data_IF_839938298657
#
_entry.id   IF_839938298657
#
_cell.length_a   1.000
_cell.length_b   1.000
_cell.length_c   1.000
_cell.angle_alpha   90.00
_cell.angle_beta   90.00
_cell.angle_gamma   90.00
#
_symmetry.space_group_name_H-M   'P 1'
#
loop_
_entity.id
_entity.type
_entity.pdbx_description
1 polymer ?
#
# COMPACT_ATOMS: atom_id res chain seq x y z
N UNK A 1 -60.72 28.21 -57.34
CA UNK A 1 -59.16 27.52 -57.21
C UNK A 1 -58.24 28.80 -57.64
N UNK A 2 -57.78 29.67 -56.95
CA UNK A 2 -56.71 30.35 -57.19
C UNK A 2 -55.95 31.30 -55.81
N UNK A 3 -54.74 31.45 -56.05
CA UNK A 3 -53.79 31.30 -55.21
C UNK A 3 -53.55 32.75 -55.05
N UNK A 4 -53.51 33.07 -53.72
CA UNK A 4 -52.95 34.47 -53.24
C UNK A 4 -52.06 34.20 -51.85
N UNK A 5 -50.84 34.79 -51.66
CA UNK A 5 -49.76 35.14 -50.68
C UNK A 5 -49.47 36.05 -49.73
N UNK A 6 -49.13 35.94 -48.83
CA UNK A 6 -48.95 36.89 -47.61
C UNK A 6 -47.75 35.70 -46.81
N UNK A 7 -46.68 37.11 -46.76
CA UNK A 7 -45.66 36.41 -46.51
C UNK A 7 -45.69 37.28 -45.05
N UNK A 8 -45.58 36.47 -44.01
CA UNK A 8 -45.14 37.40 -42.28
C UNK A 8 -43.95 36.84 -41.60
N UNK A 9 -42.83 37.52 -41.64
CA UNK A 9 -41.54 37.72 -40.78
C UNK A 9 -41.88 37.20 -39.46
N UNK A 10 -41.31 36.09 -39.31
CA UNK A 10 -40.99 35.85 -37.48
C UNK A 10 -39.59 36.41 -37.17
N UNK A 11 -39.76 37.48 -36.48
CA UNK A 11 -38.61 37.79 -35.55
C UNK A 11 -38.48 37.25 -33.78
N UNK A 12 -37.00 36.75 -34.24
CA UNK A 12 -36.44 35.76 -32.84
C UNK A 12 -36.10 37.26 -31.84
N UNK A 13 -36.93 36.35 -30.69
CA UNK A 13 -36.46 36.81 -29.53
C UNK A 13 -36.01 35.89 -28.39
N UNK A 14 -34.35 35.89 -28.41
CA UNK A 14 -33.61 35.03 -27.32
C UNK A 14 -33.92 35.71 -26.06
N UNK A 15 -34.66 34.64 -25.40
CA UNK A 15 -34.53 34.73 -23.94
C UNK A 15 -33.20 34.07 -22.88
N UNK A 16 -32.48 34.39 -22.62
CA UNK A 16 -31.09 34.27 -21.83
C UNK A 16 -31.51 33.75 -20.48
N UNK A 17 -31.67 32.61 -20.08
CA UNK A 17 -31.50 32.45 -19.07
C UNK A 17 -30.62 32.09 -18.14
N UNK A 18 -30.19 32.89 -17.32
CA UNK A 18 -29.16 33.22 -16.43
C UNK A 18 -29.27 31.84 -15.64
N UNK A 19 -28.34 30.94 -15.68
CA UNK A 19 -27.90 29.17 -14.87
C UNK A 19 -27.42 30.25 -13.76
N UNK A 20 -27.69 30.12 -12.53
CA UNK A 20 -27.06 30.71 -11.41
C UNK A 20 -26.63 29.41 -10.71
N UNK A 21 -25.41 28.59 -10.83
CA UNK A 21 -25.12 27.40 -10.33
C UNK A 21 -25.00 27.47 -8.53
N UNK A 22 -26.10 26.81 -7.82
CA UNK A 22 -26.02 26.86 -6.29
C UNK A 22 -25.09 26.07 -6.15
N UNK A 23 -23.44 25.78 -5.59
CA UNK A 23 -22.28 25.43 -5.39
C UNK A 23 -23.39 25.02 -4.20
N UNK A 24 -23.59 23.20 -4.42
CA UNK A 24 -23.78 22.83 -3.11
C UNK A 24 -22.51 22.40 -2.16
N UNK A 25 -22.53 23.14 -1.11
CA UNK A 25 -21.76 22.67 -0.19
C UNK A 25 -21.54 21.22 -0.35
N UNK A 26 -20.59 20.56 -0.39
CA UNK A 26 -20.29 19.01 -0.26
C UNK A 26 -20.44 18.32 1.66
N UNK A 27 -21.42 17.71 1.87
CA UNK A 27 -21.62 17.36 3.01
C UNK A 27 -21.15 15.97 3.20
N UNK A 28 -19.75 16.09 3.96
CA UNK A 28 -19.25 14.74 4.00
C UNK A 28 -20.56 13.72 4.31
N UNK A 29 -20.21 12.80 3.60
CA UNK A 29 -20.92 11.44 4.22
C UNK A 29 -20.68 11.11 4.94
N UNK A 30 -21.15 10.16 6.12
CA UNK A 30 -21.34 9.32 7.11
C UNK A 30 -20.75 8.26 6.66
N UNK A 31 -20.37 7.90 5.21
CA UNK A 31 -19.48 6.49 4.61
C UNK A 31 -18.05 6.40 4.41
N UNK A 32 -17.74 7.89 5.29
CA UNK A 32 -16.33 7.63 4.88
C UNK A 32 -15.62 7.77 6.36
N UNK A 33 -16.25 7.64 7.61
CA UNK A 33 -15.42 7.94 8.81
C UNK A 33 -15.27 6.60 9.49
N UNK A 34 -14.00 6.37 9.78
CA UNK A 34 -14.11 5.19 10.78
C UNK A 34 -13.77 5.81 12.15
N UNK A 35 -14.62 4.97 13.06
CA UNK A 35 -14.45 5.21 14.45
C UNK A 35 -13.59 4.41 14.92
N UNK A 36 -12.62 4.62 16.00
CA UNK A 36 -11.73 3.97 16.71
C UNK A 36 -12.83 3.99 18.04
N UNK A 37 -13.16 2.99 18.85
CA UNK A 37 -13.76 2.76 19.48
C UNK A 37 -12.92 2.37 20.94
N UNK A 38 -12.44 3.14 22.34
CA UNK A 38 -11.92 2.68 23.45
C UNK A 38 -12.68 1.19 23.92
N UNK A 39 -11.05 0.46 24.57
CA UNK A 39 -11.67 -1.23 24.37
C UNK A 39 -10.40 -1.41 25.94
N UNK A 40 -11.30 -1.73 26.98
CA UNK A 40 -10.54 -2.38 27.81
C UNK A 40 -9.87 -3.62 28.17
N UNK A 41 -10.50 -4.95 26.41
CA UNK A 41 -9.72 -5.83 26.37
C UNK A 41 -8.41 -6.02 25.53
N UNK A 42 -7.76 -7.10 26.23
CA UNK A 42 -6.47 -6.97 25.10
C UNK A 42 -7.09 -8.21 23.83
N UNK A 43 -6.06 -6.92 22.93
CA UNK A 43 -6.48 -7.64 21.31
C UNK A 43 -5.13 -8.46 21.47
N UNK A 44 -5.45 -9.46 20.43
CA UNK A 44 -4.77 -10.62 20.32
C UNK A 44 -4.07 -10.39 18.54
N UNK A 45 -2.81 -10.53 18.31
CA UNK A 45 -2.86 -10.18 16.68
C UNK A 45 -2.85 -12.07 16.32
N UNK A 46 -4.06 -12.22 15.96
CA UNK A 46 -3.77 -13.49 15.09
C UNK A 46 -4.57 -13.40 14.15
N UNK A 47 -5.17 -12.83 13.05
CA UNK A 47 -5.86 -12.52 12.23
C UNK A 47 -7.27 -13.21 12.11
N UNK A 48 -7.47 -12.97 13.25
CA UNK A 48 -9.09 -14.06 13.48
C UNK A 48 -10.04 -12.83 13.36
N UNK A 49 -11.56 -13.03 13.13
CA UNK A 49 -12.30 -12.09 13.66
C UNK A 49 -13.08 -12.52 15.05
N UNK A 50 -12.44 -11.78 16.03
CA UNK A 50 -12.77 -12.35 17.60
C UNK A 50 -13.89 -11.14 17.79
N UNK A 51 -14.88 -12.29 18.90
CA UNK A 51 -15.82 -11.40 19.41
C UNK A 51 -15.54 -10.04 19.17
N UNK A 52 -13.94 -9.36 19.76
CA UNK A 52 -13.95 -8.08 20.49
C UNK A 52 -14.26 -7.35 19.64
N UNK A 53 -14.16 -7.56 18.34
CA UNK A 53 -14.18 -6.76 16.93
C UNK A 53 -15.33 -6.62 16.89
N UNK A 54 -16.39 -6.60 17.40
CA UNK A 54 -18.20 -6.55 17.47
C UNK A 54 -18.39 -5.38 17.83
N UNK A 55 -17.51 -4.66 18.83
CA UNK A 55 -17.69 -3.25 19.49
C UNK A 55 -17.61 -2.51 18.35
N UNK A 56 -16.46 -2.44 17.21
CA UNK A 56 -16.14 -1.25 16.19
C UNK A 56 -17.57 -1.69 15.31
N UNK A 57 -18.01 -0.61 14.46
CA UNK A 57 -18.60 -0.64 13.11
C UNK A 57 -17.51 -0.55 12.29
N UNK A 58 -17.37 -1.59 11.32
CA UNK A 58 -16.70 -1.98 10.12
C UNK A 58 -16.57 -0.25 9.25
N UNK A 59 -16.32 0.03 8.48
CA UNK A 59 -16.07 1.19 7.56
C UNK A 59 -15.79 0.24 6.32
N UNK A 60 -16.49 0.44 5.88
CA UNK A 60 -16.57 -0.99 4.08
C UNK A 60 -16.83 -0.07 2.87
N UNK A 61 -15.64 -0.01 1.76
CA UNK A 61 -15.91 0.66 0.78
C UNK A 61 -15.33 -0.39 -0.43
N UNK A 62 -15.91 0.19 -1.65
CA UNK A 62 -14.73 -0.51 -2.49
C UNK A 62 -13.62 0.01 -3.29
N UNK A 63 -12.44 -0.28 -3.41
CA UNK A 63 -11.04 -0.18 -3.74
C UNK A 63 -11.48 -0.60 -5.33
N UNK A 64 -10.99 0.35 -6.41
CA UNK A 64 -11.50 0.38 -7.47
C UNK A 64 -10.33 1.37 -8.65
N UNK A 65 -9.61 2.10 -7.96
CA UNK A 65 -9.24 3.19 -8.65
C UNK A 65 -7.52 2.28 -8.94
N UNK A 66 -7.07 2.41 -9.77
CA UNK A 66 -5.44 1.91 -10.25
C UNK A 66 -4.52 3.04 -10.77
N UNK A 67 -3.41 3.33 -10.62
CA UNK A 67 -2.58 4.14 -11.03
C UNK A 67 -2.09 3.99 -12.28
N UNK A 68 -2.14 3.17 -12.67
CA UNK A 68 -1.58 2.99 -14.31
C UNK A 68 -2.26 1.09 -14.82
N UNK A 69 -2.34 1.29 -16.10
CA UNK A 69 -2.68 -0.02 -16.71
C UNK A 69 -1.37 -1.06 -16.56
N UNK A 70 -1.26 -1.86 -16.20
CA UNK A 70 -0.35 -3.15 -15.80
C UNK A 70 -0.35 -4.22 -17.18
N UNK A 71 0.56 -4.45 -18.28
CA UNK A 71 0.34 -5.33 -19.70
C UNK A 71 0.73 -6.36 -18.81
N UNK A 72 0.00 -7.66 -19.22
CA UNK A 72 -0.14 -8.71 -18.39
C UNK A 72 -0.37 -8.96 -16.96
N UNK A 73 -0.92 -8.12 -16.25
CA UNK A 73 -1.69 -8.14 -14.84
C UNK A 73 -2.86 -8.88 -14.84
N UNK A 74 -2.68 -10.42 -14.20
CA UNK A 74 -4.24 -11.05 -14.03
C UNK A 74 -4.93 -10.93 -12.99
N UNK A 75 -4.20 -10.03 -11.70
CA UNK A 75 -4.63 -9.37 -10.10
C UNK A 75 -5.51 -9.02 -10.50
N UNK A 76 -6.22 -8.28 -9.57
CA UNK A 76 -7.24 -7.59 -9.06
C UNK A 76 -7.30 -5.99 -9.93
N UNK A 77 -8.40 -5.97 -10.03
CA UNK A 77 -8.95 -4.14 -10.70
C UNK A 77 -10.12 -4.24 -9.97
N UNK A 78 -10.42 -4.58 -8.88
CA UNK A 78 -11.01 -4.03 -7.78
C UNK A 78 -11.11 -5.12 -6.73
N UNK A 79 -11.54 -4.15 -5.39
CA UNK A 79 -11.79 -5.46 -4.21
C UNK A 79 -13.12 -4.72 -3.62
N UNK A 80 -13.59 -5.82 -2.40
CA UNK A 80 -14.42 -5.38 -1.23
C UNK A 80 -13.22 -5.06 -0.20
N UNK A 81 -13.54 -3.59 0.54
CA UNK A 81 -12.97 -3.50 1.66
C UNK A 81 -13.28 -3.12 2.77
N UNK A 82 -12.56 -3.79 3.75
CA UNK A 82 -13.03 -3.51 5.29
C UNK A 82 -12.04 -3.32 6.51
N UNK A 83 -12.39 -1.91 6.99
CA UNK A 83 -11.39 -1.59 8.43
C UNK A 83 -12.17 -1.35 9.63
N UNK A 84 -11.91 -1.97 10.49
CA UNK A 84 -12.41 -1.63 11.81
C UNK A 84 -11.35 -1.02 12.43
N UNK A 85 -11.57 -0.17 14.04
CA UNK A 85 -10.68 -0.05 14.58
C UNK A 85 -10.71 -0.08 16.24
N UNK A 86 -10.41 0.08 17.07
CA UNK A 86 -10.41 0.09 18.71
C UNK A 86 -9.07 0.76 18.95
N UNK A 87 -9.09 1.20 20.15
CA UNK A 87 -7.85 1.65 20.92
C UNK A 87 -8.01 1.72 22.80
N UNK A 88 -7.02 1.40 23.06
CA UNK A 88 -6.53 1.90 24.53
C UNK A 88 -6.14 2.52 24.94
N UNK A 89 -5.73 3.07 26.24
CA UNK A 89 -5.01 4.05 26.26
C UNK A 89 -3.31 4.28 26.10
N UNK A 90 -2.96 3.30 25.25
CA UNK A 90 -1.81 2.93 24.98
C UNK A 90 -1.38 2.99 23.46
N UNK A 91 -2.28 1.87 22.79
CA UNK A 91 -2.33 1.28 21.25
C UNK A 91 -3.38 1.90 21.02
N UNK A 92 -3.83 1.75 19.37
CA UNK A 92 -4.81 2.20 18.72
C UNK A 92 -4.41 0.59 17.74
N UNK A 93 -5.23 -0.35 17.51
CA UNK A 93 -5.92 -1.61 17.22
C UNK A 93 -6.61 -1.47 15.74
N UNK A 94 -6.13 -2.12 14.45
CA UNK A 94 -6.61 -2.52 13.18
C UNK A 94 -6.97 -3.81 13.15
N UNK A 95 -8.36 -4.16 12.29
CA UNK A 95 -8.68 -4.86 11.74
C UNK A 95 -9.01 -4.88 10.29
N UNK A 96 -8.61 -5.58 9.40
CA UNK A 96 -8.52 -4.99 7.90
C UNK A 96 -9.00 -6.53 7.56
N UNK A 97 -9.86 -6.49 6.26
CA UNK A 97 -10.09 -7.92 5.17
C UNK A 97 -10.45 -6.48 3.84
N UNK A 98 -9.65 -7.43 2.75
CA UNK A 98 -10.32 -7.43 1.42
C UNK A 98 -10.45 -8.89 0.87
N UNK A 99 -10.94 -8.88 0.03
CA UNK A 99 -11.59 -10.12 -0.83
C UNK A 99 -10.27 -10.26 -2.03
N UNK A 100 -9.20 -11.14 -1.91
CA UNK A 100 -8.40 -11.65 -2.80
C UNK A 100 -8.63 -12.87 -2.98
N UNK A 101 -8.38 -13.84 -4.72
CA UNK A 101 -9.00 -14.85 -4.68
C UNK A 101 -7.29 -15.68 -5.53
N UNK A 102 -6.48 -14.81 -5.09
CA UNK A 102 -4.64 -15.02 -4.57
C UNK A 102 -4.54 -15.12 -3.70
N UNK A 103 -3.72 -15.94 -3.42
CA UNK A 103 -2.31 -15.88 -2.27
C UNK A 103 -0.92 -15.92 -2.96
N UNK A 104 -0.48 -14.44 -3.29
CA UNK A 104 0.51 -14.14 -3.97
C UNK A 104 1.68 -13.94 -2.72
N UNK A 105 2.85 -15.01 -2.61
CA UNK A 105 3.69 -15.02 -1.95
C UNK A 105 5.39 -15.35 -2.40
N UNK A 106 4.79 -15.99 -3.79
CA UNK A 106 6.42 -16.46 -4.66
C UNK A 106 6.72 -15.07 -5.16
N UNK A 107 7.68 -14.07 -4.15
CA UNK A 107 8.40 -12.89 -4.52
C UNK A 107 9.92 -13.66 -5.24
N UNK A 108 9.56 -13.36 -6.48
CA UNK A 108 10.86 -13.22 -7.22
C UNK A 108 12.03 -14.47 -6.93
N UNK A 109 11.23 -16.03 -6.81
CA UNK A 109 11.62 -16.97 -6.67
C UNK A 109 13.27 -17.67 -7.29
N UNK A 110 13.42 -18.49 -7.04
CA UNK A 110 14.74 -18.33 -7.82
C UNK A 110 14.57 -19.99 -8.46
N UNK A 111 15.00 -20.92 -9.55
CA UNK A 111 14.24 -21.37 -10.52
C UNK A 111 15.59 -22.78 -10.78
N UNK A 112 15.64 -23.91 -10.19
CA UNK A 112 16.85 -24.59 -11.23
C UNK A 112 16.56 -24.88 -12.08
N UNK A 113 17.25 -24.79 -13.07
CA UNK A 113 16.87 -25.39 -14.99
C UNK A 113 17.64 -26.66 -14.96
N UNK A 114 17.33 -26.80 -16.16
CA UNK A 114 17.46 -28.68 -16.37
C UNK A 114 18.78 -28.59 -16.74
N UNK A 115 19.51 -27.78 -17.12
CA UNK A 115 20.84 -27.00 -17.72
C UNK A 115 22.12 -27.35 -16.35
N UNK A 116 21.17 -27.35 -15.53
CA UNK A 116 22.02 -26.66 -13.87
C UNK A 116 22.45 -25.45 -13.81
N UNK A 117 21.87 -24.41 -14.88
CA UNK A 117 21.78 -23.02 -13.70
C UNK A 117 20.61 -22.93 -13.14
N UNK A 118 20.47 -21.81 -12.69
CA UNK A 118 19.90 -20.89 -11.75
C UNK A 118 19.35 -19.60 -12.73
N UNK A 119 17.69 -19.82 -12.72
CA UNK A 119 16.73 -18.29 -12.92
C UNK A 119 15.74 -17.63 -12.10
N UNK A 120 16.23 -16.68 -11.78
CA UNK A 120 15.25 -15.51 -11.07
C UNK A 120 13.93 -15.20 -12.18
N UNK A 121 12.90 -15.88 -11.46
CA UNK A 121 11.77 -16.01 -12.36
C UNK A 121 10.84 -14.44 -12.02
N UNK A 122 10.92 -14.22 -13.14
CA UNK A 122 10.54 -12.53 -13.43
C UNK A 122 9.45 -12.20 -14.82
N UNK A 123 8.37 -11.67 -14.86
CA UNK A 123 7.48 -11.26 -15.80
C UNK A 123 7.61 -9.55 -15.86
N UNK A 124 7.97 -8.64 -16.38
CA UNK A 124 7.87 -7.40 -16.00
C UNK A 124 7.35 -6.39 -16.67
N UNK A 125 6.88 -5.93 -16.48
CA UNK A 125 5.49 -4.80 -17.34
C UNK A 125 5.97 -3.72 -18.05
N UNK A 126 5.36 -3.28 -18.88
CA UNK A 126 5.88 -1.97 -19.84
C UNK A 126 6.60 -1.29 -18.14
N UNK A 127 7.01 -1.03 -17.93
CA UNK A 127 7.15 0.27 -16.65
C UNK A 127 8.04 -0.45 -15.74
N UNK A 128 8.81 -1.98 -16.24
CA UNK A 128 10.01 -2.99 -15.55
C UNK A 128 9.44 -3.19 -14.16
N UNK A 129 8.46 -3.70 -13.81
CA UNK A 129 7.93 -3.94 -12.62
C UNK A 129 7.37 -5.18 -12.83
N UNK A 130 7.19 -5.91 -11.53
CA UNK A 130 6.77 -7.66 -11.51
C UNK A 130 5.39 -7.36 -11.12
N UNK A 131 4.95 -8.49 -11.96
CA UNK A 131 3.02 -8.71 -11.76
C UNK A 131 3.00 -9.72 -11.81
N UNK A 132 3.58 -10.81 -11.84
CA UNK A 132 3.25 -11.80 -11.62
C UNK A 132 4.30 -13.39 -10.55
N UNK A 133 5.19 -12.49 -10.39
CA UNK A 133 6.32 -13.21 -9.59
C UNK A 133 6.79 -12.24 -8.01
N UNK A 134 5.40 -11.82 -7.68
CA UNK A 134 5.90 -10.82 -6.28
C UNK A 134 4.62 -11.10 -5.24
N UNK A 135 4.35 -10.77 -4.17
CA UNK A 135 3.32 -10.34 -2.95
C UNK A 135 2.55 -9.63 -3.05
N UNK A 136 0.86 -10.30 -2.16
CA UNK A 136 0.04 -9.26 -1.76
C UNK A 136 0.66 -8.18 -0.54
N UNK A 137 0.20 -6.76 -0.69
CA UNK A 137 0.57 -6.14 0.09
C UNK A 137 -0.95 -4.98 0.33
N UNK A 138 -0.77 -4.75 1.64
CA UNK A 138 -1.76 -3.67 2.01
C UNK A 138 -0.93 -2.30 2.14
N UNK A 139 -1.72 -1.13 2.32
CA UNK A 139 -0.95 0.27 2.82
C UNK A 139 -2.06 0.94 3.45
N UNK A 140 -1.63 1.60 4.45
CA UNK A 140 -2.02 2.89 5.05
C UNK A 140 -1.25 4.36 5.06
N UNK A 141 -1.97 5.02 4.64
CA UNK A 141 -1.11 6.58 4.30
C UNK A 141 -1.97 7.34 5.21
N UNK A 142 -1.45 8.33 6.15
CA UNK A 142 -1.56 9.06 7.19
C UNK A 142 -1.06 10.26 7.10
N UNK A 143 -1.83 11.52 6.70
CA UNK A 143 -1.70 13.45 7.21
C UNK A 143 -0.80 12.99 8.67
N UNK A 144 0.34 13.29 7.77
CA UNK A 144 1.17 14.31 9.13
C UNK A 144 0.73 16.10 9.07
N UNK A 145 1.36 16.49 7.88
CA UNK A 145 1.26 18.00 7.66
C UNK A 145 1.22 18.00 6.31
N UNK A 146 0.46 16.94 4.71
CA UNK A 146 0.58 17.40 3.56
C UNK A 146 -0.44 18.12 3.46
N UNK A 147 0.08 19.46 2.89
CA UNK A 147 -1.21 20.48 2.93
C UNK A 147 -2.15 19.79 1.35
N UNK A 148 -3.57 19.40 1.53
CA UNK A 148 -4.47 18.97 0.70
C UNK A 148 -4.39 17.13 0.58
N UNK A 149 -4.43 16.89 2.02
CA UNK A 149 -4.47 15.33 1.90
C UNK A 149 -5.95 15.20 2.56
N UNK A 150 -6.29 15.95 3.18
CA UNK A 150 -7.75 15.76 3.38
C UNK A 150 -9.14 15.78 2.84
N UNK A 151 -8.35 16.63 1.47
CA UNK A 151 -8.90 16.10 0.26
C UNK A 151 -8.99 15.52 -0.81
N UNK A 152 -7.61 15.34 -1.13
CA UNK A 152 -6.93 14.15 -2.22
C UNK A 152 -6.40 12.99 -1.56
N UNK A 153 -6.38 12.78 -0.45
CA UNK A 153 -5.86 11.37 -0.04
C UNK A 153 -4.79 11.30 -0.36
N UNK A 154 -4.42 10.01 -0.29
CA UNK A 154 -2.53 9.75 -1.11
C UNK A 154 -2.42 10.53 -2.24
N UNK A 155 -3.43 10.85 -3.13
CA UNK A 155 -3.27 11.80 -4.30
C UNK A 155 -2.54 12.79 -4.55
N UNK A 156 -2.59 13.23 -2.98
CA UNK A 156 -1.93 14.62 -3.07
C UNK A 156 -0.19 14.26 -3.23
N UNK A 157 0.53 13.15 -2.86
CA UNK A 157 2.08 12.55 -3.05
C UNK A 157 2.52 11.79 -4.10
N UNK A 158 1.19 11.75 -5.46
CA UNK A 158 1.03 10.86 -6.38
C UNK A 158 1.38 11.52 -7.69
N UNK A 159 2.45 11.46 -8.02
CA UNK A 159 3.07 12.35 -9.46
C UNK A 159 3.45 11.37 -10.55
N UNK A 160 2.32 11.02 -11.55
CA UNK A 160 2.57 9.96 -12.66
C UNK A 160 3.23 10.19 -13.58
N UNK A 161 4.16 9.66 -14.18
CA UNK A 161 4.74 10.23 -15.61
C UNK A 161 3.54 10.94 -16.86
N UNK A 162 4.68 11.75 -17.35
CA UNK A 162 4.03 12.91 -18.21
C UNK A 162 4.12 11.93 -19.08
N UNK A 163 3.28 12.68 -20.55
CA UNK A 163 3.28 12.10 -21.90
C UNK A 163 4.52 11.40 -22.53
N UNK A 164 5.98 12.07 -22.17
CA UNK A 164 6.84 12.03 -22.37
C UNK A 164 8.00 11.19 -21.55
N UNK A 165 7.40 10.43 -20.59
CA UNK A 165 7.73 9.08 -19.52
C UNK A 165 8.35 10.20 -18.62
N UNK A 166 8.14 11.20 -18.22
CA UNK A 166 8.97 12.01 -17.20
C UNK A 166 8.55 12.09 -15.89
N UNK A 167 8.66 12.24 -14.91
CA UNK A 167 8.25 12.78 -13.57
C UNK A 167 8.94 13.93 -13.12
N UNK A 168 8.79 14.76 -13.01
CA UNK A 168 9.23 16.02 -12.23
C UNK A 168 10.73 16.66 -13.36
N UNK A 169 10.09 16.20 -14.70
CA UNK A 169 11.16 16.42 -15.61
C UNK A 169 12.50 15.68 -15.52
N UNK A 170 12.28 14.68 -14.96
CA UNK A 170 13.46 13.69 -15.27
C UNK A 170 12.41 12.49 -15.85
N UNK A 171 13.52 11.67 -16.97
CA UNK A 171 12.78 10.60 -17.66
C UNK A 171 13.06 9.28 -16.32
N UNK A 172 11.80 8.92 -16.16
CA UNK A 172 11.35 7.65 -15.60
C UNK A 172 10.95 6.39 -16.45
N UNK A 173 11.43 4.72 -16.13
CA UNK A 173 10.45 3.87 -16.59
C UNK A 173 9.20 3.57 -15.87
N UNK A 174 9.34 4.24 -14.59
CA UNK A 174 8.14 3.91 -13.43
C UNK A 174 6.99 4.60 -14.11
N UNK A 175 5.46 4.30 -14.01
CA UNK A 175 4.32 4.92 -14.09
C UNK A 175 3.84 6.42 -13.31
N UNK A 176 4.56 6.20 -12.44
CA UNK A 176 4.77 7.23 -11.69
C UNK A 176 5.71 7.56 -9.73
N UNK A 177 5.94 7.94 -9.43
CA UNK A 177 6.53 8.17 -8.19
C UNK A 177 5.92 8.97 -7.05
N UNK A 178 5.89 8.90 -6.11
CA UNK A 178 5.42 9.26 -4.86
C UNK A 178 6.51 10.40 -3.77
N UNK A 179 6.20 11.67 -4.09
CA UNK A 179 7.18 12.40 -3.21
C UNK A 179 5.94 13.93 -2.81
N UNK A 180 5.82 14.41 -1.41
CA UNK A 180 4.92 15.86 -0.93
C UNK A 180 5.73 17.03 -1.51
N UNK A 181 4.46 17.47 -1.94
CA UNK A 181 4.86 18.88 -2.97
C UNK A 181 6.09 20.08 -2.23
N UNK A 182 5.84 20.47 -0.97
CA UNK A 182 7.01 21.17 -0.62
C UNK A 182 7.89 20.55 0.60
N UNK A 183 9.07 21.61 0.91
CA UNK A 183 9.95 20.77 1.90
C UNK A 183 9.05 21.18 3.06
N UNK A 184 9.50 19.75 4.48
CA UNK A 184 9.03 20.36 5.64
C UNK A 184 7.67 19.34 5.60
N UNK A 185 6.76 19.13 4.27
CA UNK A 185 5.81 18.04 3.88
C UNK A 185 6.24 16.52 3.88
N UNK A 186 5.28 15.92 5.50
CA UNK A 186 5.48 14.49 5.19
C UNK A 186 3.94 13.78 5.22
N UNK A 187 4.05 12.74 5.08
CA UNK A 187 2.82 11.80 5.30
C UNK A 187 3.73 10.59 5.95
N UNK A 188 3.02 9.85 6.53
CA UNK A 188 3.35 8.50 7.60
C UNK A 188 2.37 7.40 6.51
N UNK A 189 3.42 6.68 6.03
CA UNK A 189 3.33 5.33 5.30
C UNK A 189 3.38 3.86 6.05
N UNK A 190 2.25 3.17 6.28
CA UNK A 190 2.26 1.59 6.55
C UNK A 190 2.03 1.11 5.38
N UNK A 191 3.26 -0.12 5.58
CA UNK A 191 3.03 -0.69 4.18
C UNK A 191 3.54 -2.14 4.53
N UNK A 192 2.05 -3.20 4.92
CA UNK A 192 2.49 -4.49 4.97
C UNK A 192 2.83 -5.26 3.65
N UNK A 193 3.53 -6.13 3.84
CA UNK A 193 4.02 -6.81 2.81
C UNK A 193 3.77 -8.15 3.28
N UNK A 194 3.36 -9.14 2.43
CA UNK A 194 3.00 -10.90 2.86
C UNK A 194 3.96 -11.54 2.77
N UNK A 195 5.42 -11.30 1.84
CA UNK A 195 6.10 -11.63 2.54
C UNK A 195 7.04 -11.35 3.36
N UNK A 196 7.54 -10.14 2.96
CA UNK A 196 8.72 -9.23 3.37
C UNK A 196 8.16 -9.21 4.75
N UNK A 197 7.49 -8.65 5.34
CA UNK A 197 6.82 -8.38 7.21
C UNK A 197 5.86 -8.91 7.63
N UNK A 198 5.41 -9.54 6.67
CA UNK A 198 3.92 -10.68 7.34
C UNK A 198 4.81 -12.04 7.53
N UNK A 199 5.65 -12.62 7.47
CA UNK A 199 6.67 -13.76 7.93
C UNK A 199 7.67 -13.30 9.13
N UNK A 200 7.43 -11.66 9.60
CA UNK A 200 8.50 -11.38 10.71
C UNK A 200 7.21 -10.33 11.70
N UNK A 201 5.62 -10.64 11.56
CA UNK A 201 4.62 -10.35 11.95
C UNK A 201 4.74 -9.02 12.14
N UNK A 202 5.16 -7.92 11.22
CA UNK A 202 5.52 -6.63 11.28
C UNK A 202 4.70 -6.29 9.97
N UNK A 203 4.51 -4.82 10.25
CA UNK A 203 3.69 -3.69 9.46
C UNK A 203 5.34 -2.83 9.07
N UNK A 204 5.47 -2.86 7.79
CA UNK A 204 6.79 -1.83 7.60
C UNK A 204 6.60 -0.46 7.87
N UNK A 205 7.14 0.42 8.69
CA UNK A 205 6.69 1.52 8.89
C UNK A 205 7.62 2.52 8.08
N UNK A 206 7.33 3.33 7.23
CA UNK A 206 7.99 4.03 6.40
C UNK A 206 6.94 5.44 6.57
N UNK A 207 7.79 6.74 5.64
CA UNK A 207 7.18 7.84 5.27
C UNK A 207 7.27 8.18 4.02
N UNK A 208 6.50 9.28 3.33
CA UNK A 208 7.00 10.08 2.67
C UNK A 208 7.36 10.99 2.62
N UNK A 209 8.11 12.00 2.06
CA UNK A 209 8.50 13.30 2.08
C UNK A 209 8.64 14.06 0.44
N UNK A 210 9.27 15.69 0.67
CA UNK A 210 9.42 15.93 -0.80
C UNK A 210 10.98 15.80 -1.49
N UNK A 211 11.48 14.59 -0.90
CA UNK A 211 12.16 14.38 -1.96
C UNK A 211 11.91 14.16 -3.36
N UNK A 212 12.38 14.74 -4.60
CA UNK A 212 12.10 14.22 -5.98
C UNK A 212 13.62 13.92 -7.00
N UNK A 213 14.74 14.37 -6.43
CA UNK A 213 15.76 13.71 -6.97
C UNK A 213 16.38 12.96 -6.65
N UNK A 214 15.97 11.42 -7.49
CA UNK A 214 16.18 9.77 -7.37
C UNK A 214 17.86 10.17 -6.61
N UNK A 215 18.57 10.70 -7.26
CA UNK A 215 20.01 11.12 -6.57
C UNK A 215 20.37 10.90 -5.09
N UNK A 216 19.30 12.08 -4.66
CA UNK A 216 19.20 11.92 -3.00
C UNK A 216 18.53 10.42 -2.56
N UNK A 217 17.34 10.09 -3.55
CA UNK A 217 16.96 9.05 -2.89
C UNK A 217 16.23 8.17 -4.16
N UNK A 218 16.62 7.23 -4.60
CA UNK A 218 16.10 6.15 -5.57
C UNK A 218 14.55 6.12 -5.39
N UNK A 219 14.38 5.92 -3.72
CA UNK A 219 12.73 5.86 -3.98
C UNK A 219 12.34 7.36 -3.71
N UNK A 220 12.74 8.53 -4.33
CA UNK A 220 11.90 9.86 -4.40
C UNK A 220 11.60 10.14 -3.02
N UNK A 221 10.51 10.45 -2.86
CA UNK A 221 10.06 10.85 -1.25
C UNK A 221 9.60 9.70 -0.17
N UNK A 222 9.56 8.32 -0.73
CA UNK A 222 9.73 7.09 0.05
C UNK A 222 10.96 7.07 1.08
N UNK A 223 10.79 6.68 2.02
CA UNK A 223 11.43 6.69 3.10
C UNK A 223 11.17 5.63 4.23
N UNK A 224 12.50 4.73 4.68
CA UNK A 224 11.69 3.84 5.79
C UNK A 224 12.14 4.57 7.20
N UNK A 225 11.19 4.58 8.18
CA UNK A 225 11.71 5.11 9.54
C UNK A 225 12.79 4.50 10.34
N UNK A 226 13.13 5.21 10.96
CA UNK A 226 14.72 5.29 11.58
C UNK A 226 14.67 3.77 12.14
N UNK A 227 15.67 2.95 12.06
CA UNK A 227 16.23 1.24 12.33
C UNK A 227 17.33 1.64 12.50
N UNK A 228 17.15 0.45 13.62
CA UNK A 228 18.87 0.35 14.81
C UNK A 228 19.10 -1.39 13.96
N UNK A 229 18.16 -2.08 13.46
CA UNK A 229 18.76 -3.42 12.91
C UNK A 229 17.14 -4.16 11.92
N UNK A 230 17.57 -4.99 11.24
CA UNK A 230 16.73 -6.15 10.64
C UNK A 230 16.19 -5.29 9.13
N UNK A 231 15.23 -6.20 8.99
CA UNK A 231 14.20 -5.72 7.40
C UNK A 231 14.74 -6.57 6.67
N UNK A 232 14.72 -6.29 5.22
CA UNK A 232 14.70 -7.44 3.82
C UNK A 232 16.05 -7.02 2.95
N UNK A 233 16.63 -8.23 2.62
CA UNK A 233 17.07 -7.94 0.95
C UNK A 233 17.30 -9.25 -0.06
N UNK A 234 17.29 -8.50 -1.10
CA UNK A 234 17.44 -9.97 -2.09
C UNK A 234 18.41 -10.57 -1.90
N UNK A 235 17.44 -12.17 -1.95
CA UNK A 235 18.43 -13.25 -1.92
C UNK A 235 19.43 -13.42 -3.07
N UNK A 236 20.27 -12.56 -4.14
CA UNK A 236 21.32 -12.80 -4.75
C UNK A 236 22.55 -12.80 -5.22
N UNK A 237 23.45 -13.70 -5.35
CA UNK A 237 24.62 -13.57 -5.17
C UNK A 237 25.40 -12.29 -5.80
N UNK A 238 26.63 -11.86 -6.28
CA UNK A 238 27.16 -10.53 -6.55
C UNK A 238 27.09 -10.22 -8.42
N UNK A 239 27.30 -11.80 -8.93
CA UNK A 239 27.49 -12.04 -10.45
C UNK A 239 25.81 -11.94 -11.02
N UNK A 240 24.81 -12.10 -9.78
CA UNK A 240 23.21 -12.17 -10.01
C UNK A 240 22.86 -13.43 -10.86
N UNK A 241 23.98 -14.69 -11.06
CA UNK A 241 23.84 -16.00 -11.70
C UNK A 241 22.48 -16.80 -11.01
N UNK A 242 23.05 -16.31 -9.36
CA UNK A 242 22.55 -17.76 -8.61
C UNK A 242 21.65 -17.14 -7.19
N UNK A 243 21.19 -17.11 -6.53
CA UNK A 243 21.24 -17.42 -4.82
C UNK A 243 22.14 -16.94 -3.97
N UNK A 244 22.10 -16.34 -3.49
CA UNK A 244 23.30 -16.02 -2.28
C UNK A 244 23.41 -17.15 -1.00
N UNK A 245 22.10 -17.24 -0.98
CA UNK A 245 21.86 -18.15 0.36
C UNK A 245 21.00 -19.12 -0.08
N UNK A 246 21.10 -20.26 0.76
CA UNK A 246 19.99 -21.40 1.07
C UNK A 246 19.54 -21.45 2.56
N UNK A 247 19.09 -22.10 3.18
CA UNK A 247 18.67 -21.86 4.55
C UNK A 247 18.74 -23.36 5.02
N UNK A 248 19.22 -23.03 6.40
CA UNK A 248 19.57 -23.85 6.87
C UNK A 248 18.08 -24.97 7.60
N UNK A 249 16.77 -24.62 7.39
CA UNK A 249 15.90 -25.15 7.37
C UNK A 249 14.96 -24.73 5.95
N UNK A 250 14.97 -25.89 5.16
CA UNK A 250 14.57 -25.54 3.76
C UNK A 250 13.44 -26.71 3.11
N UNK A 251 12.06 -26.17 3.25
CA UNK A 251 10.75 -26.62 2.85
C UNK A 251 10.81 -25.92 1.39
N UNK A 252 11.16 -26.91 0.43
CA UNK A 252 10.82 -26.34 -1.03
C UNK A 252 9.21 -26.03 -1.34
N UNK A 253 9.03 -26.98 -0.48
CA UNK A 253 6.91 -26.41 -1.04
C UNK A 253 6.70 -25.32 -0.45
N UNK A 254 6.97 -24.66 0.94
CA UNK A 254 6.33 -23.39 1.02
C UNK A 254 7.05 -22.38 1.99
N UNK A 255 8.18 -22.30 1.37
CA UNK A 255 9.53 -21.32 1.96
C UNK A 255 9.36 -20.16 0.49
N UNK A 256 8.86 -19.21 1.25
CA UNK A 256 8.66 -17.89 0.43
C UNK A 256 10.05 -16.62 0.57
N UNK A 257 10.53 -16.66 1.60
CA UNK A 257 11.67 -16.16 2.56
C UNK A 257 12.56 -17.66 2.95
N UNK A 258 14.03 -16.28 2.94
CA UNK A 258 14.72 -17.34 4.18
C UNK A 258 14.51 -16.18 5.03
N UNK A 259 14.34 -16.95 6.36
CA UNK A 259 14.65 -15.62 7.76
C UNK A 259 16.46 -15.62 8.27
N UNK A 260 16.77 -14.54 8.45
CA UNK A 260 18.41 -13.88 8.82
C UNK A 260 19.24 -15.13 9.62
N UNK A 261 18.35 -15.63 10.54
CA UNK A 261 18.75 -16.34 11.12
C UNK A 261 18.48 -18.22 10.86
N UNK A 262 18.19 -18.26 9.65
CA UNK A 262 18.07 -19.47 9.11
C UNK A 262 19.09 -19.42 7.66
N UNK A 263 19.61 -18.55 7.60
CA UNK A 263 20.70 -17.99 6.48
C UNK A 263 21.69 -19.07 6.34
N UNK A 264 21.93 -19.94 5.66
CA UNK A 264 23.16 -20.69 4.99
C UNK A 264 23.96 -20.02 3.85
N UNK A 265 25.44 -20.45 3.86
CA UNK A 265 25.75 -20.72 2.58
C UNK A 265 25.36 -21.23 1.33
N UNK A 266 25.29 -20.55 -0.03
CA UNK A 266 24.53 -21.84 -0.79
C UNK A 266 25.48 -22.43 -1.39
N UNK A 267 25.12 -23.73 -1.34
CA UNK A 267 25.73 -25.11 -1.71
C UNK A 267 24.55 -25.49 -2.82
N UNK A 268 24.49 -25.65 -3.93
CA UNK A 268 23.77 -26.16 -4.97
C UNK A 268 24.06 -27.81 -4.79
N UNK A 269 22.75 -28.31 -4.45
CA UNK A 269 22.39 -30.16 -4.20
C UNK A 269 20.90 -30.08 -4.90
N UNK A 270 20.42 -29.19 -5.30
CA UNK A 270 19.04 -28.80 -6.29
C UNK A 270 18.86 -29.31 -7.38
N UNK A 271 17.97 -30.22 -7.84
CA UNK A 271 17.53 -30.54 -8.97
C UNK A 271 16.77 -29.91 -9.82
N UNK A 272 16.99 -29.87 -11.12
CA UNK A 272 15.89 -28.86 -11.85
C UNK A 272 14.23 -29.29 -11.42
N UNK A 273 14.13 -27.79 -11.73
CA UNK A 273 12.57 -27.36 -11.33
C UNK A 273 12.59 -27.06 -9.35
N UNK A 274 13.33 -27.44 -8.90
CA UNK A 274 13.47 -27.05 -7.32
C UNK A 274 13.36 -25.57 -7.12
N UNK A 275 13.26 -24.95 -6.35
CA UNK A 275 12.52 -23.65 -5.97
C UNK A 275 13.45 -23.14 -4.75
N UNK A 276 13.76 -21.76 -4.78
CA UNK A 276 14.52 -21.19 -3.77
C UNK A 276 13.34 -19.45 -3.58
N UNK A 277 13.80 -19.56 -2.21
CA UNK A 277 13.31 -18.07 -1.91
C UNK A 277 14.04 -16.68 -2.95
N UNK A 278 13.61 -16.18 -3.24
CA UNK A 278 14.43 -14.56 -3.79
C UNK A 278 14.48 -13.61 -2.67
N UNK A 279 14.42 -13.77 -1.86
CA UNK A 279 14.19 -12.90 -0.39
C UNK A 279 14.63 -13.21 0.97
N UNK A 280 15.89 -12.52 1.71
CA UNK A 280 15.91 -12.52 3.32
C UNK A 280 15.57 -11.75 4.14
N UNK A 281 14.64 -12.03 4.92
CA UNK A 281 13.86 -11.31 5.99
C UNK A 281 13.74 -10.90 7.19
N UNK A 282 14.40 -10.64 8.18
CA UNK A 282 14.54 -10.53 9.75
C UNK A 282 13.66 -9.02 9.98
N UNK A 283 12.90 -9.32 11.55
CA UNK A 283 12.57 -8.04 12.01
C UNK A 283 12.89 -7.21 12.27
N UNK A 284 12.52 -5.77 11.74
CA UNK A 284 12.75 -4.71 12.28
C UNK A 284 13.35 -3.86 13.38
N UNK A 285 14.25 -3.47 13.90
CA UNK A 285 14.44 -2.74 15.15
C UNK A 285 14.40 -1.23 15.00
N UNK A 286 14.02 -0.39 15.90
CA UNK A 286 13.17 0.63 16.18
C UNK A 286 12.45 1.09 15.76
N UNK A 287 12.43 3.01 15.13
CA UNK A 287 10.63 3.18 14.78
C UNK A 287 10.61 2.50 13.95
N UNK A 288 11.45 2.24 12.57
CA UNK A 288 10.11 1.26 11.75
C UNK A 288 9.63 -0.13 11.85
N UNK A 289 10.02 -0.44 13.05
CA UNK A 289 9.68 -1.36 13.79
C UNK A 289 8.59 -1.66 15.02
N UNK A 290 7.79 -0.39 14.86
CA UNK A 290 6.61 -0.10 15.70
C UNK A 290 5.57 -0.51 15.33
N UNK A 291 5.01 -1.00 14.28
CA UNK A 291 3.76 -1.93 13.78
C UNK A 291 3.68 -3.34 13.71
N UNK A 292 3.27 -3.77 15.02
CA UNK A 292 3.20 -5.27 14.89
C UNK A 292 1.86 -5.18 14.15
N UNK A 293 1.79 -6.67 13.51
CA UNK A 293 0.76 -7.18 12.58
C UNK A 293 0.91 -8.75 12.50
N UNK A 294 -0.43 -9.32 12.34
CA UNK A 294 -0.31 -10.48 11.55
C UNK A 294 -1.53 -11.10 10.78
N UNK A 295 -1.53 -11.36 9.84
CA UNK A 295 -2.12 -11.65 8.52
C UNK A 295 -2.58 -13.30 8.07
N UNK A 296 -3.54 -13.61 8.02
CA UNK A 296 -3.99 -14.30 7.04
C UNK A 296 -4.86 -14.78 6.28
N UNK A 297 -4.83 -15.53 4.89
CA UNK A 297 -5.14 -15.62 4.11
C UNK A 297 -6.06 -17.02 4.45
N UNK A 298 -7.09 -16.94 3.87
CA UNK A 298 -8.16 -18.44 3.62
C UNK A 298 -9.39 -17.52 2.90
N UNK A 299 -9.81 -18.73 1.96
CA UNK A 299 -11.25 -18.59 1.37
C UNK A 299 -11.15 -17.35 0.38
N UNK A 300 -10.18 -17.10 -0.10
CA UNK A 300 -10.21 -15.84 -1.05
C UNK A 300 -10.02 -14.55 -0.70
N UNK A 301 -9.27 -14.25 0.49
CA UNK A 301 -9.47 -13.51 1.54
C UNK A 301 -8.43 -13.30 2.34
N UNK A 302 -7.98 -12.15 2.35
CA UNK A 302 -6.67 -12.07 3.33
C UNK A 302 -7.52 -10.81 4.64
N UNK A 303 -7.40 -11.30 6.07
CA UNK A 303 -7.22 -10.73 7.05
C UNK A 303 -6.14 -10.05 7.86
N UNK A 304 -6.18 -8.94 8.16
CA UNK A 304 -5.14 -8.34 8.66
C UNK A 304 -5.47 -7.67 9.66
N UNK A 305 -4.26 -8.53 10.84
CA UNK A 305 -4.39 -7.47 12.26
C UNK A 305 -3.07 -6.31 12.44
N UNK A 306 -3.41 -5.24 13.06
CA UNK A 306 -1.99 -5.01 13.48
C UNK A 306 -2.54 -3.97 15.15
N UNK A 307 -1.70 -3.48 15.35
CA UNK A 307 -1.71 -2.53 16.34
C UNK A 307 -0.07 -1.49 16.03
N UNK A 308 -0.27 -0.17 16.87
CA UNK A 308 0.78 0.73 17.10
C UNK A 308 0.49 1.36 18.48
N UNK A 309 1.43 2.18 19.06
CA UNK A 309 1.32 2.92 20.03
C UNK A 309 0.12 4.14 19.33
N UNK A 310 -0.51 4.67 20.06
CA UNK A 310 -1.13 6.07 19.84
C UNK A 310 -0.14 7.23 19.71
N UNK A 311 1.21 7.13 20.02
CA UNK A 311 2.23 8.30 20.46
C UNK A 311 3.65 7.41 20.36
N UNK A 312 4.12 7.56 19.36
CA UNK A 312 5.72 6.99 18.84
C UNK A 312 6.45 7.50 19.55
N UNK A 313 7.84 7.57 19.69
CA UNK A 313 9.49 7.85 20.39
C UNK A 313 9.94 7.60 19.43
N UNK A 314 11.15 8.90 19.86
CA UNK A 314 12.07 8.67 18.70
C UNK A 314 12.98 9.64 18.36
N UNK A 315 14.41 9.75 17.75
CA UNK A 315 14.86 11.19 17.33
C UNK A 315 13.50 11.93 16.08
N UNK A 316 13.23 10.61 15.37
CA UNK A 316 12.40 11.28 14.05
C UNK A 316 11.01 11.33 13.94
N UNK A 317 10.89 10.76 15.22
CA UNK A 317 9.16 10.11 15.52
C UNK A 317 8.24 11.37 14.44
N UNK A 318 8.55 12.78 14.95
CA UNK A 318 7.54 13.88 14.83
C UNK A 318 7.45 13.93 13.63
N UNK A 319 8.41 13.54 12.44
CA UNK A 319 8.51 13.70 10.89
C UNK A 319 7.82 12.75 10.44
N UNK A 320 8.07 11.16 10.87
CA UNK A 320 7.96 9.93 10.68
C UNK A 320 6.82 9.59 10.42
N UNK A 321 6.60 9.92 11.74
CA UNK A 321 5.06 9.43 12.42
C UNK A 321 3.52 10.10 12.41
N UNK A 322 2.73 9.45 11.92
CA UNK A 322 1.37 10.16 12.57
C UNK A 322 1.65 10.51 14.00
N UNK A 323 1.14 11.44 14.81
CA UNK A 323 0.99 11.55 16.71
C UNK A 323 -0.79 11.21 16.97
N UNK A 324 -1.35 10.08 16.91
CA UNK A 324 -2.60 10.41 17.49
C UNK A 324 -3.02 10.65 19.43
N UNK A 325 -1.78 12.16 19.57
CA UNK A 325 -1.68 12.27 20.67
C UNK A 325 -3.23 13.25 21.26
N UNK A 326 -4.15 13.68 20.28
CA UNK A 326 -5.10 14.10 20.59
C UNK A 326 -5.91 13.76 19.94
N UNK A 327 -7.05 12.92 20.82
CA UNK A 327 -7.89 12.04 20.26
C UNK A 327 -9.17 12.75 20.16
N UNK A 328 -9.19 13.95 20.32
CA UNK A 328 -10.27 14.81 20.09
C UNK A 328 -10.48 15.63 18.10
N UNK A 329 -9.63 15.15 17.69
CA UNK A 329 -9.25 15.58 16.44
C UNK A 329 -9.76 14.43 15.49
N UNK A 330 -9.80 14.89 14.68
CA UNK A 330 -9.93 13.96 12.89
C UNK A 330 -8.84 13.82 12.09
N UNK A 331 -8.31 12.55 12.34
CA UNK A 331 -6.80 12.81 11.30
C UNK A 331 -7.39 11.72 10.12
N UNK A 332 -6.67 12.12 8.91
CA UNK A 332 -7.71 12.06 7.51
C UNK A 332 -6.50 10.75 7.37
N UNK A 333 -6.85 9.88 6.73
CA UNK A 333 -5.98 8.86 5.70
C UNK A 333 -6.32 8.05 4.40
N UNK A 334 -5.29 7.36 3.52
CA UNK A 334 -6.14 6.90 2.40
C UNK A 334 -5.62 5.24 2.97
N UNK A 335 -6.17 4.43 1.73
CA UNK A 335 -5.93 2.80 1.71
C UNK A 335 -6.02 2.40 0.95
N UNK A 336 -5.00 0.98 0.60
CA UNK A 336 -4.85 0.18 -0.95
C UNK A 336 -4.55 -0.67 -0.79
N UNK A 337 -4.62 -2.12 -1.54
CA UNK A 337 -4.12 -3.16 -1.48
C UNK A 337 -3.58 -3.95 -3.04
N UNK A 338 -2.77 -4.59 -2.65
CA UNK A 338 -1.72 -4.92 -3.79
C UNK A 338 -1.83 -6.30 -4.51
N UNK A 339 -2.49 -7.23 -5.37
CA UNK A 339 -2.55 -8.22 -5.91
C UNK A 339 -1.35 -8.73 -6.57
N UNK A 340 -0.66 -9.23 -6.45
CA UNK A 340 1.13 -9.95 -6.66
C UNK A 340 1.59 -9.03 -7.16
N UNK A 341 1.68 -7.61 -7.10
CA UNK A 341 2.19 -6.85 -7.74
C UNK A 341 3.44 -5.88 -7.33
N UNK A 342 4.26 -5.14 -7.90
CA UNK A 342 5.47 -4.14 -7.38
C UNK A 342 4.56 -2.90 -7.13
N UNK A 343 4.13 -2.17 -8.00
CA UNK A 343 3.67 -1.23 -7.52
C UNK A 343 2.44 -1.09 -8.01
N UNK A 344 1.76 -1.81 -8.60
CA UNK A 344 0.26 -1.54 -8.79
C UNK A 344 -0.62 -1.72 -8.24
N UNK A 345 -1.41 -0.98 -7.78
CA UNK A 345 -2.27 -1.31 -6.44
C UNK A 345 -3.88 -0.39 -6.72
N UNK A 346 -4.70 -1.47 -6.08
CA UNK A 346 -6.68 -0.81 -5.80
C UNK A 346 -6.16 0.06 -4.72
N UNK A 347 -7.01 0.88 -4.97
CA UNK A 347 -6.86 2.19 -4.04
C UNK A 347 -8.68 2.94 -3.58
N UNK A 348 -8.94 3.86 -2.93
CA UNK A 348 -9.55 4.24 -2.78
C UNK A 348 -9.56 6.37 -3.03
N UNK A 349 -10.04 6.88 -3.93
CA UNK A 349 -9.95 7.66 -4.10
C UNK A 349 -10.38 9.01 -3.34
N UNK A 350 -9.56 9.69 -2.57
CA UNK A 350 -9.92 10.90 -1.67
C UNK A 350 -9.25 10.41 -0.42
N UNK A 351 -10.13 11.15 0.65
CA UNK A 351 -9.56 10.45 1.68
C UNK A 351 -10.46 10.36 2.81
N UNK A 352 -10.26 8.99 3.59
CA UNK A 352 -10.82 8.68 4.76
C UNK A 352 -10.31 9.81 6.09
N UNK A 353 -11.70 9.37 6.95
CA UNK A 353 -11.38 10.18 8.34
C UNK A 353 -11.56 8.87 9.53
N UNK A 354 -10.98 9.13 10.72
CA UNK A 354 -10.38 8.55 11.77
C UNK A 354 -10.88 9.53 12.71
N UNK A 355 -11.63 9.30 13.56
CA UNK A 355 -11.99 9.71 14.72
C UNK A 355 -12.31 8.82 16.21
N UNK A 356 -11.98 9.43 17.62
CA UNK A 356 -11.87 8.60 18.79
C UNK A 356 -13.13 8.85 19.20
N UNK A 357 -13.55 7.48 19.58
CA UNK A 357 -14.87 7.43 20.71
C UNK A 357 -14.86 6.58 22.26
#
# INVERSE_FOLDING_TARGET
MNVLVSRAVSVCIASSTLYLGFIQPSIASENDTLISYKTTQTITLDGQPEKKWEKAKPLTMVLDYMPYKPDQYEGMLKTQYSIKSLHDDQNIYFFVQWDDPTKSVNRFPWVKQDDDSWKQQKNLDQTGHENTYYEDKASIFWAINAKGFSKKGCDIACHLADEEGKVAGIEQKSAGRKYTRKDGETIDMWHWKGVRTGLTDQFDDQFVDATKDPAANSNWGRKGDSKTGGGYQNNINEDKSEPAYGGLVMNLDDNYAIQDIDKAPFIDTYKPGDKLPGIVVSPFTGSRGDISSKAVWADGKWTLEFQRKLVTTGENAAVEDVQFSDLSKTYYFGVSVFDNSQINHIYHEGALKLNFK
#
